data_IF_153284015118
#
_entry.id   IF_153284015118
#
_cell.length_a   1.000
_cell.length_b   1.000
_cell.length_c   1.000
_cell.angle_alpha   90.00
_cell.angle_beta   90.00
_cell.angle_gamma   90.00
#
_symmetry.space_group_name_H-M   'P 1'
#
loop_
_entity.id
_entity.type
_entity.pdbx_description
1 polymer ?
#
# COMPACT_ATOMS: atom_id res chain seq x y z
N UNK A 1 -12.84 12.72 -3.30
CA UNK A 1 -11.68 13.53 -2.87
C UNK A 1 -11.82 12.87 -1.86
N UNK A 2 -9.97 12.52 -1.15
CA UNK A 2 -9.84 11.73 0.06
C UNK A 2 -8.72 12.58 1.19
N UNK A 3 -9.67 12.06 2.38
CA UNK A 3 -8.95 12.80 3.49
C UNK A 3 -8.11 12.13 4.08
N UNK A 4 -6.90 12.19 4.42
CA UNK A 4 -6.42 11.25 5.33
C UNK A 4 -5.89 12.10 6.66
N UNK A 5 -6.23 11.69 7.67
CA UNK A 5 -5.74 12.83 9.07
C UNK A 5 -5.09 11.42 10.08
N UNK A 6 -4.08 10.96 10.52
CA UNK A 6 -3.09 10.56 11.49
C UNK A 6 -2.58 11.50 12.38
N UNK A 7 -3.58 12.23 13.39
CA UNK A 7 -2.27 12.78 14.53
C UNK A 7 -2.77 12.32 15.77
N UNK A 8 -3.15 11.02 16.35
CA UNK A 8 -3.04 10.45 17.53
C UNK A 8 -2.60 9.44 17.39
N UNK A 9 -1.46 9.06 17.80
CA UNK A 9 -1.22 7.85 18.93
C UNK A 9 0.29 9.11 20.05
N UNK A 10 -0.59 9.30 21.11
CA UNK A 10 0.51 9.49 22.05
C UNK A 10 1.84 9.07 21.93
N UNK A 11 2.92 9.85 22.34
CA UNK A 11 4.05 9.04 23.20
C UNK A 11 3.99 8.51 24.42
N UNK A 12 4.19 7.55 24.36
CA UNK A 12 4.60 6.59 26.21
C UNK A 12 5.16 5.44 25.63
N UNK A 13 6.32 5.17 26.35
CA UNK A 13 7.44 4.27 25.93
C UNK A 13 7.23 3.02 26.26
N UNK A 14 7.85 1.80 25.42
CA UNK A 14 8.09 0.77 26.01
C UNK A 14 7.98 -0.30 24.55
N UNK A 15 9.08 -1.35 24.22
CA UNK A 15 9.71 -1.78 23.04
C UNK A 15 8.74 -3.14 22.84
N UNK A 16 7.55 -2.64 22.70
CA UNK A 16 6.61 -4.32 22.13
C UNK A 16 6.83 -4.26 20.95
N UNK A 17 8.00 -5.16 20.95
CA UNK A 17 7.99 -6.41 19.72
C UNK A 17 6.83 -7.11 19.25
N UNK A 18 6.42 -6.94 17.87
CA UNK A 18 6.49 -7.81 16.93
C UNK A 18 4.64 -7.63 16.66
N UNK A 19 3.80 -6.23 16.69
CA UNK A 19 2.85 -6.02 16.31
C UNK A 19 2.96 -5.62 15.05
N UNK A 20 2.39 -5.79 13.73
CA UNK A 20 2.17 -5.34 12.86
C UNK A 20 1.82 -3.71 12.75
N UNK A 21 2.84 -2.85 12.26
CA UNK A 21 2.18 -1.00 12.39
C UNK A 21 2.41 -0.80 10.52
N UNK A 22 1.53 -0.01 10.40
CA UNK A 22 1.43 0.51 9.15
C UNK A 22 3.33 1.08 8.33
N UNK A 23 3.84 1.01 9.58
CA UNK A 23 5.13 1.46 8.73
C UNK A 23 6.06 -0.06 8.68
N UNK A 24 5.37 -1.29 8.71
CA UNK A 24 6.10 -2.24 8.66
C UNK A 24 5.36 -3.02 7.14
N UNK A 25 6.62 -3.37 6.52
CA UNK A 25 7.29 -3.80 5.01
C UNK A 25 6.03 -4.69 4.54
N UNK A 26 4.86 -4.99 3.79
CA UNK A 26 4.60 -5.76 3.37
C UNK A 26 5.43 -7.09 2.63
N UNK A 27 6.32 -6.52 2.35
CA UNK A 27 7.57 -7.26 1.41
C UNK A 27 8.98 -7.06 2.09
N UNK A 28 9.62 -8.21 2.15
CA UNK A 28 10.74 -8.13 2.98
C UNK A 28 12.20 -7.29 1.75
N UNK A 29 13.02 -6.32 2.61
CA UNK A 29 13.79 -5.40 1.71
C UNK A 29 14.57 -6.50 1.14
N UNK A 30 15.01 -6.66 -0.06
CA UNK A 30 16.00 -7.53 -0.81
C UNK A 30 17.65 -7.79 -0.43
N UNK A 31 18.04 -6.51 0.15
CA UNK A 31 18.97 -6.04 0.84
C UNK A 31 19.00 -6.53 2.38
N UNK A 32 17.85 -6.93 3.11
CA UNK A 32 18.00 -7.12 4.38
C UNK A 32 18.37 -8.70 4.72
N UNK A 33 19.68 -9.02 4.65
CA UNK A 33 19.85 -10.63 4.96
C UNK A 33 19.63 -11.16 6.28
N UNK A 34 18.83 -10.72 6.84
CA UNK A 34 18.10 -11.28 8.40
C UNK A 34 17.17 -12.31 8.13
N UNK A 35 17.61 -13.77 7.99
CA UNK A 35 16.54 -14.80 7.74
C UNK A 35 16.31 -15.31 9.54
N UNK A 36 14.95 -14.80 9.44
CA UNK A 36 14.21 -15.09 10.71
C UNK A 36 13.34 -15.87 10.61
N UNK A 37 12.83 -16.84 9.80
CA UNK A 37 11.36 -17.09 9.61
C UNK A 37 11.64 -18.70 9.47
N UNK A 38 11.26 -19.38 10.47
CA UNK A 38 11.31 -20.77 10.58
C UNK A 38 10.05 -21.60 10.12
N UNK A 39 10.33 -22.17 8.61
CA UNK A 39 9.08 -23.08 8.06
C UNK A 39 9.32 -23.90 8.53
N UNK A 40 8.51 -24.43 9.78
CA UNK A 40 7.81 -25.64 9.86
C UNK A 40 7.00 -26.70 9.21
N UNK A 41 7.25 -27.58 9.11
CA UNK A 41 6.70 -28.98 8.22
C UNK A 41 7.53 -29.82 7.15
N UNK A 42 7.83 -30.99 7.11
CA UNK A 42 7.95 -31.97 8.07
C UNK A 42 8.49 -32.87 7.29
N UNK A 43 9.30 -34.00 8.07
CA UNK A 43 9.70 -35.25 7.65
C UNK A 43 10.64 -34.91 6.38
N UNK A 44 12.50 -35.11 6.64
CA UNK A 44 12.82 -35.64 6.07
C UNK A 44 14.57 -35.23 6.76
N UNK A 45 14.07 -34.62 7.90
CA UNK A 45 16.34 -34.90 8.89
C UNK A 45 15.83 -36.09 8.98
N UNK A 46 16.57 -37.03 8.89
CA UNK A 46 17.89 -37.62 9.64
C UNK A 46 18.46 -38.86 8.44
N UNK A 47 19.17 -38.77 7.63
CA UNK A 47 20.27 -39.63 7.33
C UNK A 47 21.81 -38.96 6.86
N UNK A 48 22.48 -38.99 7.77
CA UNK A 48 24.00 -39.30 7.27
C UNK A 48 24.95 -38.32 6.90
N UNK A 49 25.66 -37.78 8.12
CA UNK A 49 27.06 -37.71 7.76
C UNK A 49 28.09 -37.86 6.76
N UNK A 50 28.81 -36.99 5.33
CA UNK A 50 30.04 -37.34 4.97
C UNK A 50 30.22 -37.99 3.94
N UNK A 51 29.71 -36.88 2.16
CA UNK A 51 30.28 -37.12 1.32
C UNK A 51 29.98 -36.57 0.52
N UNK A 52 31.12 -36.28 -0.24
CA UNK A 52 30.86 -35.16 -1.59
C UNK A 52 29.97 -33.87 -2.20
N UNK A 53 30.33 -33.38 -2.93
CA UNK A 53 30.30 -31.60 -3.30
C UNK A 53 28.69 -32.08 -4.15
N UNK A 54 27.30 -31.93 -3.39
CA UNK A 54 26.12 -32.28 -4.25
C UNK A 54 26.00 -31.57 -5.02
N UNK A 55 25.83 -32.34 -6.66
CA UNK A 55 25.55 -31.37 -7.75
C UNK A 55 23.49 -30.87 -7.67
N UNK A 56 23.22 -31.23 -6.28
CA UNK A 56 22.09 -31.15 -5.90
C UNK A 56 21.76 -29.66 -5.87
N UNK A 57 22.93 -28.88 -5.11
CA UNK A 57 22.45 -27.69 -4.41
C UNK A 57 22.60 -26.96 -5.24
N UNK A 58 23.65 -26.88 -6.20
CA UNK A 58 23.48 -26.16 -7.44
C UNK A 58 22.79 -26.02 -8.49
N UNK A 59 21.80 -27.08 -9.24
CA UNK A 59 20.57 -27.12 -9.91
C UNK A 59 19.54 -26.84 -9.05
N UNK A 60 19.84 -26.74 -7.44
CA UNK A 60 18.37 -25.97 -6.82
C UNK A 60 18.73 -24.53 -6.85
N UNK A 61 19.94 -23.78 -6.48
CA UNK A 61 20.31 -22.68 -6.96
C UNK A 61 19.86 -21.82 -8.17
N UNK A 62 20.22 -22.66 -9.17
CA UNK A 62 19.04 -22.41 -10.84
C UNK A 62 18.08 -22.68 -11.19
N UNK A 63 17.67 -23.31 -10.27
CA UNK A 63 16.03 -23.25 -10.46
C UNK A 63 15.70 -22.41 -9.88
N UNK A 64 15.85 -21.47 -8.86
CA UNK A 64 15.78 -20.42 -7.79
C UNK A 64 15.72 -19.08 -9.05
N UNK A 65 17.20 -18.90 -9.57
CA UNK A 65 17.50 -18.09 -10.46
C UNK A 65 16.36 -17.95 -11.42
N UNK A 66 15.85 -19.20 -12.00
CA UNK A 66 15.14 -19.14 -12.85
C UNK A 66 13.37 -18.70 -13.02
N UNK A 67 12.89 -19.36 -11.68
CA UNK A 67 11.87 -18.72 -10.82
C UNK A 67 11.74 -17.23 -11.04
N UNK A 68 12.56 -16.51 -10.11
CA UNK A 68 13.23 -15.73 -9.61
C UNK A 68 12.93 -14.80 -11.41
N UNK A 69 13.83 -15.69 -11.89
CA UNK A 69 13.54 -14.49 -13.74
C UNK A 69 12.02 -14.68 -14.18
N UNK A 70 11.35 -15.40 -14.05
CA UNK A 70 10.47 -15.92 -14.52
C UNK A 70 9.23 -15.17 -13.95
N UNK A 71 9.81 -14.48 -12.85
CA UNK A 71 8.11 -13.46 -12.17
C UNK A 71 8.72 -12.31 -11.87
N UNK A 72 10.13 -11.78 -12.77
CA UNK A 72 10.55 -10.53 -12.38
C UNK A 72 10.62 -10.06 -14.16
N UNK A 73 10.24 -11.32 -15.64
CA UNK A 73 10.22 -10.74 -16.47
C UNK A 73 8.88 -10.09 -16.70
N UNK A 74 8.83 -9.03 -17.57
CA UNK A 74 7.42 -8.52 -18.20
C UNK A 74 7.09 -9.19 -19.20
N UNK A 75 5.85 -9.71 -19.55
CA UNK A 75 5.55 -10.15 -20.70
C UNK A 75 4.12 -9.11 -21.34
N UNK A 76 4.90 -8.61 -22.36
CA UNK A 76 4.69 -7.33 -22.74
C UNK A 76 3.57 -7.86 -23.68
N UNK A 77 2.73 -9.51 -24.07
CA UNK A 77 2.02 -9.95 -24.87
C UNK A 77 0.96 -9.95 -23.95
N UNK A 78 0.66 -9.80 -22.89
CA UNK A 78 -0.17 -10.31 -21.52
C UNK A 78 -1.25 -9.81 -21.42
N UNK A 79 -1.75 -8.66 -22.60
CA UNK A 79 -2.45 -7.76 -22.24
C UNK A 79 -3.91 -8.41 -22.53
N UNK A 80 -4.25 -9.67 -23.17
CA UNK A 80 -5.01 -10.44 -23.42
C UNK A 80 -6.07 -10.88 -22.11
N UNK A 81 -6.96 -9.89 -21.47
CA UNK A 81 -7.39 -10.50 -20.61
C UNK A 81 -8.36 -11.58 -20.57
N UNK A 82 -8.17 -12.81 -21.68
CA UNK A 82 -8.95 -13.26 -21.78
C UNK A 82 -8.71 -15.24 -21.22
N UNK A 83 -7.82 -15.26 -20.28
CA UNK A 83 -7.24 -16.27 -19.72
C UNK A 83 -8.33 -16.85 -18.56
N UNK A 84 -9.46 -16.57 -18.46
CA UNK A 84 -10.22 -16.83 -17.58
C UNK A 84 -12.02 -17.36 -18.40
N UNK A 85 -12.17 -18.60 -18.56
CA UNK A 85 -13.24 -18.97 -19.03
C UNK A 85 -14.56 -18.60 -18.08
N UNK A 86 -15.61 -18.29 -18.58
CA UNK A 86 -17.44 -17.88 -18.18
C UNK A 86 -17.56 -18.45 -17.01
N UNK A 87 -17.10 -20.18 -17.30
CA UNK A 87 -17.51 -21.07 -16.07
C UNK A 87 -16.68 -20.77 -14.90
N UNK A 88 -15.60 -20.69 -15.10
CA UNK A 88 -15.15 -20.45 -13.92
C UNK A 88 -14.97 -19.33 -13.09
N UNK A 89 -15.22 -18.12 -13.45
CA UNK A 89 -15.42 -16.72 -13.28
C UNK A 89 -16.49 -17.15 -12.53
N UNK A 90 -17.50 -17.73 -13.04
CA UNK A 90 -19.19 -17.71 -12.16
C UNK A 90 -18.59 -18.48 -10.91
N UNK A 91 -18.20 -19.85 -10.98
CA UNK A 91 -17.79 -20.51 -9.80
C UNK A 91 -16.71 -20.21 -9.10
N UNK A 92 -15.84 -18.78 -9.15
CA UNK A 92 -14.74 -18.44 -7.57
C UNK A 92 -16.10 -17.13 -7.18
N UNK A 93 -16.59 -16.83 -8.20
CA UNK A 93 -17.99 -16.11 -7.82
C UNK A 93 -18.67 -16.26 -6.77
N UNK A 94 -19.17 -17.77 -6.82
CA UNK A 94 -20.12 -18.19 -6.19
C UNK A 94 -19.25 -18.81 -4.79
N UNK A 95 -17.97 -19.08 -4.81
CA UNK A 95 -16.89 -19.58 -4.13
C UNK A 95 -16.42 -18.08 -2.59
N UNK A 96 -16.20 -17.43 -3.75
CA UNK A 96 -16.39 -16.00 -2.78
C UNK A 96 -17.59 -15.31 -1.91
N UNK A 97 -18.60 -15.54 -2.91
CA UNK A 97 -20.11 -15.14 -2.07
C UNK A 97 -19.84 -15.58 -0.90
N UNK A 98 -19.83 -17.31 -0.94
CA UNK A 98 -20.33 -17.87 0.03
C UNK A 98 -18.85 -17.95 1.41
N UNK A 99 -17.73 -18.03 0.97
CA UNK A 99 -16.80 -17.64 1.95
C UNK A 99 -17.06 -15.95 2.52
N UNK A 100 -17.62 -15.20 2.25
CA UNK A 100 -17.81 -13.82 2.42
C UNK A 100 -19.04 -13.60 3.11
N UNK A 101 -20.23 -14.43 3.25
CA UNK A 101 -21.10 -14.65 3.86
C UNK A 101 -21.17 -15.44 5.29
N UNK A 102 -19.94 -16.37 5.03
CA UNK A 102 -19.57 -17.48 6.25
C UNK A 102 -18.47 -16.24 7.75
N UNK A 103 -17.50 -15.68 7.08
CA UNK A 103 -16.87 -14.62 7.44
C UNK A 103 -17.97 -13.86 8.04
N UNK A 104 -18.93 -13.00 7.52
CA UNK A 104 -19.67 -12.10 8.37
C UNK A 104 -20.88 -12.52 9.00
N UNK A 105 -20.61 -13.61 8.86
CA UNK A 105 -22.03 -14.53 10.01
C UNK A 105 -21.24 -14.61 11.20
N UNK A 106 -19.89 -15.27 10.77
CA UNK A 106 -19.15 -15.62 12.26
C UNK A 106 -18.33 -14.20 12.87
N UNK A 107 -17.73 -13.57 12.63
CA UNK A 107 -17.88 -12.11 13.11
C UNK A 107 -18.93 -11.47 13.19
N UNK A 108 -19.30 -11.08 14.45
CA UNK A 108 -20.58 -10.05 14.94
C UNK A 108 -20.34 -8.70 14.40
N UNK A 109 -19.90 -8.32 12.78
CA UNK A 109 -19.81 -7.17 12.44
C UNK A 109 -21.24 -6.59 12.46
N UNK A 110 -21.35 -4.95 13.35
CA UNK A 110 -22.05 -4.18 13.53
C UNK A 110 -23.33 -4.22 12.27
N UNK A 111 -24.57 -4.08 12.42
CA UNK A 111 -25.41 -4.11 11.22
C UNK A 111 -25.21 -2.91 10.59
N UNK A 112 -24.60 -2.27 9.31
CA UNK A 112 -24.58 -1.55 8.20
C UNK A 112 -25.34 -0.34 8.95
N UNK A 113 -25.90 -0.17 9.68
CA UNK A 113 -26.65 1.24 10.28
C UNK A 113 -25.81 2.18 9.29
N UNK A 114 -26.84 2.44 8.91
CA UNK A 114 -26.23 4.19 7.98
C UNK A 114 -26.20 5.30 9.11
N UNK A 115 -24.78 5.51 8.71
CA UNK A 115 -24.71 6.40 9.84
C UNK A 115 -25.50 7.60 9.62
N UNK A 116 -26.18 8.41 10.70
CA UNK A 116 -26.79 9.25 10.75
C UNK A 116 -25.54 10.46 10.57
N UNK A 117 -25.88 11.91 9.70
CA UNK A 117 -24.91 12.93 10.30
C UNK A 117 -24.87 13.63 11.50
N UNK A 118 -23.93 13.82 11.81
CA UNK A 118 -23.78 14.28 13.43
C UNK A 118 -24.67 13.60 14.72
N UNK A 119 -24.19 11.79 14.29
CA UNK A 119 -24.83 11.13 15.37
C UNK A 119 -23.87 11.36 16.56
N UNK A 120 -22.47 12.35 16.90
CA UNK A 120 -22.05 12.43 17.92
C UNK A 120 -21.64 13.78 18.64
N UNK A 121 -22.41 14.94 17.85
CA UNK A 121 -22.76 16.10 18.14
C UNK A 121 -23.78 15.90 19.40
N UNK A 122 -23.52 16.07 20.68
CA UNK A 122 -24.77 16.44 21.37
C UNK A 122 -25.75 18.04 21.08
N UNK A 123 -26.75 17.85 21.21
CA UNK A 123 -27.66 18.98 21.20
C UNK A 123 -26.98 20.12 19.74
N UNK A 124 -27.15 19.56 18.71
CA UNK A 124 -26.37 20.56 17.78
C UNK A 124 -27.36 21.25 17.35
N UNK A 125 -28.40 22.27 17.49
CA UNK A 125 -28.69 23.28 17.45
C UNK A 125 -28.16 24.49 18.64
N UNK A 126 -27.33 23.65 19.75
CA UNK A 126 -26.54 24.90 20.48
C UNK A 126 -25.32 25.01 19.91
N UNK A 127 -24.81 23.84 19.17
CA UNK A 127 -23.35 24.16 18.58
C UNK A 127 -23.86 25.12 17.03
N UNK A 128 -24.64 25.07 16.85
CA UNK A 128 -24.36 25.73 15.52
C UNK A 128 -25.23 27.10 15.74
N UNK A 129 -25.90 27.37 17.61
CA UNK A 129 -26.53 28.56 17.63
C UNK A 129 -24.88 29.61 18.76
N UNK A 130 -23.24 28.67 18.65
CA UNK A 130 -22.16 29.46 19.09
C UNK A 130 -21.74 30.89 18.45
N UNK A 131 -21.05 31.09 18.93
CA UNK A 131 -19.92 32.39 18.21
C UNK A 131 -19.76 31.84 17.04
N UNK A 132 -19.61 32.48 16.12
CA UNK A 132 -18.45 32.85 15.21
C UNK A 132 -17.32 32.41 14.79
N UNK A 133 -16.39 31.50 13.98
CA UNK A 133 -15.05 31.76 13.79
C UNK A 133 -14.72 33.29 13.81
N UNK A 134 -13.57 33.37 14.89
CA UNK A 134 -12.66 35.04 15.26
C UNK A 134 -12.56 35.27 14.13
N UNK A 135 -12.95 36.82 13.28
CA UNK A 135 -12.46 37.25 12.28
C UNK A 135 -10.88 37.29 12.11
N UNK A 136 -10.18 37.76 13.13
CA UNK A 136 -8.53 37.47 13.43
C UNK A 136 -8.12 36.18 13.07
N UNK A 137 -8.91 35.01 13.21
CA UNK A 137 -8.47 33.43 12.76
C UNK A 137 -8.28 33.50 11.18
N UNK A 138 -9.91 33.72 11.09
CA UNK A 138 -10.13 33.88 9.36
C UNK A 138 -8.86 34.41 8.28
N UNK A 139 -8.57 35.83 9.10
CA UNK A 139 -7.25 36.62 8.22
C UNK A 139 -5.98 35.95 8.15
N UNK A 140 -5.82 35.55 9.42
CA UNK A 140 -4.70 34.35 9.40
C UNK A 140 -4.59 33.02 8.82
N UNK A 141 -5.89 32.21 8.47
CA UNK A 141 -5.90 31.14 7.32
C UNK A 141 -5.80 31.58 6.00
N UNK A 142 -6.78 33.06 5.98
CA UNK A 142 -6.31 33.34 4.17
C UNK A 142 -4.78 33.94 4.07
N UNK A 143 -4.30 34.82 4.42
CA UNK A 143 -2.90 34.75 4.74
C UNK A 143 -1.78 33.72 4.59
N UNK A 144 -1.79 32.47 5.19
CA UNK A 144 -1.19 31.60 5.43
C UNK A 144 -1.00 30.88 3.95
N UNK A 145 -2.42 30.55 3.33
CA UNK A 145 -2.49 30.17 2.39
C UNK A 145 -2.51 31.07 1.19
N UNK A 146 -2.88 32.40 1.05
CA UNK A 146 -1.87 33.14 0.06
C UNK A 146 -0.13 32.84 -0.16
N UNK A 147 0.57 33.02 0.91
CA UNK A 147 1.44 32.65 0.88
C UNK A 147 2.27 31.37 0.35
N UNK A 148 1.03 30.34 0.87
CA UNK A 148 1.38 28.73 0.52
C UNK A 148 1.23 28.81 -1.07
N UNK A 149 0.35 29.53 -2.07
CA UNK A 149 0.14 29.71 -3.11
C UNK A 149 0.88 30.21 -3.72
N UNK A 150 1.46 31.34 -3.37
CA UNK A 150 2.82 32.09 -3.60
C UNK A 150 3.42 31.30 -3.92
N UNK A 151 4.20 30.73 -3.05
CA UNK A 151 5.44 29.53 -2.42
C UNK A 151 5.12 28.66 -3.95
N UNK A 152 3.73 27.60 -3.97
CA UNK A 152 3.71 27.19 -5.02
C UNK A 152 3.87 27.55 -6.75
N UNK A 153 3.62 28.80 -6.64
CA UNK A 153 4.01 29.06 -7.91
C UNK A 153 5.03 29.31 -8.45
N UNK A 154 5.79 29.59 -7.67
CA UNK A 154 7.39 29.21 -7.47
C UNK A 154 7.95 28.19 -8.24
N UNK A 155 7.61 26.96 -7.75
CA UNK A 155 7.79 25.49 -8.39
C UNK A 155 7.50 26.10 -9.99
N UNK A 156 8.78 26.41 -10.89
CA UNK A 156 8.64 26.30 -12.04
C UNK A 156 9.81 25.74 -12.71
N UNK A 157 9.91 25.00 -13.93
CA UNK A 157 11.41 25.11 -14.32
C UNK A 157 11.94 26.69 -15.11
N UNK A 158 12.90 27.17 -14.52
CA UNK A 158 13.75 28.32 -15.10
C UNK A 158 14.00 27.51 -16.77
N UNK A 159 13.60 28.40 -17.81
CA UNK A 159 14.95 28.34 -18.83
C UNK A 159 16.20 28.73 -18.68
N UNK A 160 17.24 28.14 -19.36
CA UNK A 160 18.32 28.44 -19.47
C UNK A 160 18.66 28.42 -20.96
N UNK A 161 18.54 27.92 -21.99
CA UNK A 161 18.79 27.54 -23.13
C UNK A 161 17.80 26.96 -24.13
N UNK A 162 17.96 26.45 -25.33
CA UNK A 162 16.69 26.21 -26.17
C UNK A 162 17.14 24.58 -26.29
N UNK A 163 16.05 23.80 -26.00
CA UNK A 163 16.21 22.18 -26.20
C UNK A 163 16.28 21.87 -27.34
N UNK A 164 15.78 22.61 -27.84
CA UNK A 164 15.01 22.58 -29.61
C UNK A 164 16.33 23.40 -30.29
N UNK A 165 16.89 23.46 -31.20
CA UNK A 165 17.80 24.54 -32.26
C UNK A 165 16.85 23.11 -33.67
N UNK A 166 16.66 24.09 -34.66
CA UNK A 166 16.39 24.10 -35.91
C UNK A 166 17.69 24.36 -36.73
N UNK A 167 18.23 23.32 -37.14
CA UNK A 167 19.37 22.93 -38.17
C UNK A 167 18.60 23.56 -39.29
N UNK A 168 19.68 24.80 -40.31
CA UNK A 168 19.20 25.00 -41.50
C UNK A 168 20.63 25.40 -42.34
N UNK A 169 20.42 24.07 -43.50
CA UNK A 169 21.63 24.34 -44.23
C UNK A 169 22.05 25.57 -44.87
N UNK A 170 22.54 26.49 -44.59
CA UNK A 170 22.96 27.97 -46.05
C UNK A 170 23.08 27.42 -47.63
N UNK A 171 22.63 28.06 -48.23
CA UNK A 171 22.58 27.72 -49.41
C UNK A 171 23.77 28.15 -50.19
#
# INVERSE_FOLDING_TARGET
MGCCYSFFCNEDGSPQRGEPSERTHLLVDPVSNNSNIPIYNSEDFLSNSNALPKKTDEQSALNRILQETATNVIDVAALDSHNLQQHEYVERMRQYSLKLQQACASNKLPPRTKMCLLQDIPAPEKVLSSESVNPDDLRLINSAVTRAAAAISDIKVEHKEDMVVMFRVPD
#
